data_IF_012580235389
#
_entry.id   IF_012580235389
#
_cell.length_a   1.000
_cell.length_b   1.000
_cell.length_c   1.000
_cell.angle_alpha   90.00
_cell.angle_beta   90.00
_cell.angle_gamma   90.00
#
_symmetry.space_group_name_H-M   'P 1'
#
loop_
_entity.id
_entity.type
_entity.pdbx_description
1 polymer ?
#
# COMPACT_ATOMS: atom_id res chain seq x y z
N UNK A 1 11.55 31.06 -8.67
CA UNK A 1 12.08 29.86 -7.55
C UNK A 1 10.33 29.25 -7.09
N UNK A 2 10.48 28.18 -6.78
CA UNK A 2 9.71 27.36 -6.56
C UNK A 2 9.71 27.81 -5.20
N UNK A 3 8.16 28.29 -4.46
CA UNK A 3 7.73 28.54 -3.07
C UNK A 3 8.58 27.14 -1.96
N UNK A 4 9.54 27.20 -1.49
CA UNK A 4 10.26 26.44 -0.06
C UNK A 4 9.27 25.75 0.42
N UNK A 5 8.20 25.50 0.34
CA UNK A 5 7.05 24.50 1.40
C UNK A 5 7.09 23.55 0.18
N UNK A 6 7.34 23.35 -1.64
CA UNK A 6 7.47 22.50 -2.29
C UNK A 6 8.71 21.79 -2.43
N UNK A 7 9.57 22.64 -1.34
CA UNK A 7 11.19 21.68 -1.71
C UNK A 7 10.53 20.66 -0.80
N UNK A 8 10.70 20.80 0.39
CA UNK A 8 10.44 20.97 2.26
C UNK A 8 9.26 19.35 1.80
N UNK A 9 8.26 19.50 1.24
CA UNK A 9 7.54 18.26 0.44
C UNK A 9 8.09 17.18 0.22
N UNK A 10 9.32 17.79 -0.90
CA UNK A 10 9.71 16.80 -1.70
C UNK A 10 10.78 15.87 -1.34
N UNK A 11 11.58 16.81 0.02
CA UNK A 11 12.23 16.16 0.68
C UNK A 11 12.05 15.12 1.53
N UNK A 12 11.04 15.80 2.31
CA UNK A 12 10.00 14.45 3.03
C UNK A 12 9.53 13.51 2.30
N UNK A 13 8.70 13.16 1.05
CA UNK A 13 8.05 12.52 0.11
C UNK A 13 9.38 11.48 0.14
N UNK A 14 10.47 12.30 -0.53
CA UNK A 14 12.05 11.42 -1.00
C UNK A 14 12.50 10.23 0.31
N UNK A 15 12.51 10.87 1.85
CA UNK A 15 12.48 10.23 2.84
C UNK A 15 11.90 9.23 3.31
N UNK A 16 10.56 9.36 3.43
CA UNK A 16 9.79 8.37 3.71
C UNK A 16 9.29 7.02 2.34
N UNK A 17 9.31 7.50 1.46
CA UNK A 17 9.46 6.67 -0.01
C UNK A 17 10.98 6.33 -0.54
N UNK A 18 12.24 6.48 0.79
CA UNK A 18 13.44 5.68 0.25
C UNK A 18 13.28 4.55 0.02
N UNK A 19 13.99 3.87 -1.37
CA UNK A 19 13.93 2.78 -2.13
C UNK A 19 12.72 2.67 -2.88
N UNK A 20 11.82 3.16 -3.24
CA UNK A 20 10.86 3.32 -3.74
C UNK A 20 10.49 4.05 -5.23
N UNK A 21 10.38 3.69 -6.28
CA UNK A 21 9.95 4.32 -7.54
C UNK A 21 8.56 5.69 -7.15
N UNK A 22 9.16 6.74 -7.44
CA UNK A 22 8.25 8.05 -7.45
C UNK A 22 8.47 8.15 -8.78
N UNK A 23 7.49 9.57 -9.76
CA UNK A 23 6.11 9.96 -10.75
C UNK A 23 5.70 9.29 -11.34
N UNK A 24 5.33 9.80 -12.47
CA UNK A 24 4.11 9.45 -13.39
C UNK A 24 4.79 8.15 -13.81
N UNK A 25 5.96 7.31 -13.90
CA UNK A 25 5.99 6.30 -14.29
C UNK A 25 6.21 5.16 -13.50
N UNK A 26 6.28 5.86 -12.28
CA UNK A 26 6.65 4.77 -10.72
C UNK A 26 5.45 3.61 -11.19
N UNK A 27 4.16 3.74 -11.53
CA UNK A 27 3.45 2.08 -11.33
C UNK A 27 4.31 0.97 -12.44
N UNK A 28 4.53 1.45 -13.82
CA UNK A 28 5.02 0.49 -14.47
C UNK A 28 6.92 0.09 -14.20
N UNK A 29 7.47 1.22 -13.79
CA UNK A 29 8.52 0.85 -13.27
C UNK A 29 8.59 0.06 -12.05
N UNK A 30 8.01 0.19 -11.16
CA UNK A 30 7.59 -0.86 -9.90
C UNK A 30 7.42 -2.23 -10.60
N UNK A 31 6.45 -2.14 -11.17
CA UNK A 31 6.11 -3.81 -11.86
C UNK A 31 7.50 -4.53 -12.70
N UNK A 32 7.85 -3.41 -13.76
CA UNK A 32 9.01 -4.24 -14.30
C UNK A 32 10.50 -4.71 -13.50
N UNK A 33 10.61 -3.63 -11.93
CA UNK A 33 11.69 -3.83 -10.73
C UNK A 33 11.15 -5.51 -10.54
N UNK A 34 9.98 -5.05 -10.14
CA UNK A 34 9.44 -6.34 -9.54
C UNK A 34 9.79 -7.47 -9.93
N UNK A 35 8.88 -7.56 -11.08
CA UNK A 35 9.60 -8.77 -12.11
C UNK A 35 10.56 -9.54 -12.48
N UNK A 36 11.85 -7.98 -12.96
CA UNK A 36 13.01 -8.32 -12.55
C UNK A 36 13.62 -9.62 -11.47
N UNK A 37 13.44 -8.89 -10.33
CA UNK A 37 13.24 -9.94 -8.85
C UNK A 37 12.76 -11.07 -9.23
N UNK A 38 11.48 -11.22 -9.77
CA UNK A 38 10.72 -12.46 -9.27
C UNK A 38 11.39 -14.17 -10.53
N UNK A 39 12.12 -13.51 -11.15
CA UNK A 39 12.98 -14.61 -11.91
C UNK A 39 14.02 -15.20 -11.14
N UNK A 40 14.30 -14.61 -9.90
CA UNK A 40 14.85 -15.11 -8.47
C UNK A 40 14.84 -15.29 -7.21
N UNK A 41 13.15 -15.01 -7.27
CA UNK A 41 12.35 -15.56 -6.47
C UNK A 41 12.13 -16.52 -5.82
N UNK A 42 12.29 -17.21 -5.11
CA UNK A 42 11.01 -18.57 -4.65
C UNK A 42 9.64 -18.45 -4.37
N UNK A 43 8.88 -17.40 -4.28
CA UNK A 43 7.81 -17.16 -4.00
C UNK A 43 7.42 -15.65 -4.57
N UNK A 44 5.92 -15.59 -4.62
CA UNK A 44 5.64 -14.10 -5.01
C UNK A 44 4.20 -13.76 -4.16
N UNK A 45 4.16 -12.67 -3.70
CA UNK A 45 2.76 -12.08 -3.39
C UNK A 45 2.41 -10.62 -4.33
N UNK A 46 1.83 -11.19 -5.04
CA UNK A 46 1.00 -10.41 -6.02
C UNK A 46 -0.13 -9.12 -5.30
N UNK A 47 -0.15 -8.04 -5.43
CA UNK A 47 -0.93 -6.59 -4.97
C UNK A 47 -1.34 -5.61 -6.39
N UNK A 48 -2.47 -4.52 -5.96
CA UNK A 48 -2.69 -4.32 -7.00
C UNK A 48 -1.78 -3.26 -7.70
N UNK A 49 -1.19 -1.83 -6.61
CA UNK A 49 -0.51 -1.11 -6.68
C UNK A 49 0.68 -0.84 -5.89
N UNK A 50 1.17 -0.15 -6.08
CA UNK A 50 2.97 0.74 -5.20
C UNK A 50 2.48 1.01 -3.61
N UNK A 51 1.37 1.78 -3.96
CA UNK A 51 1.25 1.31 -2.36
C UNK A 51 1.32 0.09 -1.58
N UNK A 52 0.37 -0.48 -2.23
CA UNK A 52 -0.22 -2.05 -1.06
C UNK A 52 1.42 -2.81 -1.73
N UNK A 53 2.26 -2.46 -2.58
CA UNK A 53 3.68 -2.93 -2.19
C UNK A 53 4.22 -2.65 -0.86
N UNK A 54 3.97 -1.24 -0.73
CA UNK A 54 4.96 -0.62 0.09
C UNK A 54 4.40 -0.93 1.52
N UNK A 55 3.04 -1.50 1.62
CA UNK A 55 2.46 -1.73 2.74
C UNK A 55 2.50 -3.14 3.25
N UNK A 56 2.73 -4.03 2.06
CA UNK A 56 3.24 -5.26 2.44
C UNK A 56 4.42 -5.53 3.25
N UNK A 57 5.51 -4.70 2.11
CA UNK A 57 6.81 -4.46 2.67
C UNK A 57 7.49 -3.90 4.07
N UNK A 58 6.57 -2.88 4.49
CA UNK A 58 6.51 -2.04 5.32
C UNK A 58 6.59 -3.45 6.42
N UNK A 59 4.99 -3.80 6.60
CA UNK A 59 4.55 -4.40 7.32
C UNK A 59 5.88 -6.00 8.09
N UNK A 60 5.98 -6.31 6.54
CA UNK A 60 7.33 -7.68 7.25
C UNK A 60 8.26 -6.87 7.73
N UNK A 61 8.76 -6.17 7.35
CA UNK A 61 9.94 -5.35 7.83
C UNK A 61 9.74 -5.51 9.25
N UNK A 62 8.73 -3.99 9.79
CA UNK A 62 8.76 -3.86 11.04
C UNK A 62 8.09 -5.52 11.68
N UNK A 63 7.77 -6.61 11.32
CA UNK A 63 7.74 -7.29 12.39
C UNK A 63 8.88 -8.37 12.42
N UNK A 64 10.14 -7.81 11.58
CA UNK A 64 11.44 -7.95 12.02
C UNK A 64 11.96 -9.40 10.89
N UNK A 65 11.09 -9.03 9.61
CA UNK A 65 11.24 -9.76 8.29
C UNK A 65 12.01 -9.45 7.35
N UNK A 66 12.94 -10.13 6.63
CA UNK A 66 13.52 -9.45 5.41
C UNK A 66 12.76 -10.22 4.22
N UNK A 67 12.03 -10.04 3.57
CA UNK A 67 11.82 -10.35 2.26
C UNK A 67 12.87 -10.93 1.12
N UNK A 68 13.59 -9.87 0.80
CA UNK A 68 14.49 -9.98 -0.07
C UNK A 68 15.46 -11.80 0.57
N UNK A 69 15.97 -11.45 2.03
CA UNK A 69 16.83 -12.94 2.16
C UNK A 69 15.82 -13.80 2.42
N UNK A 70 14.54 -13.68 1.89
CA UNK A 70 13.51 -15.01 2.59
C UNK A 70 13.12 -15.32 0.80
N UNK A 71 13.80 -14.50 -0.18
CA UNK A 71 13.52 -15.02 -1.60
C UNK A 71 11.91 -14.67 -1.93
N UNK A 72 11.42 -13.66 -1.27
CA UNK A 72 10.07 -13.50 -1.54
C UNK A 72 9.81 -11.69 -2.08
N UNK A 73 9.11 -12.03 -3.01
CA UNK A 73 9.02 -10.46 -3.98
C UNK A 73 7.91 -10.33 -3.81
N UNK A 74 7.55 -8.72 -3.82
CA UNK A 74 5.96 -8.18 -3.59
C UNK A 74 5.58 -7.49 -4.93
N UNK A 75 4.85 -8.30 -6.03
CA UNK A 75 4.70 -7.65 -7.23
C UNK A 75 3.61 -6.62 -7.42
N UNK A 76 3.63 -5.64 -7.78
CA UNK A 76 2.37 -4.47 -8.22
C UNK A 76 1.85 -4.73 -9.62
N UNK A 77 0.89 -5.74 -9.88
CA UNK A 77 0.79 -5.61 -10.95
C UNK A 77 0.32 -4.93 -12.23
N UNK A 78 0.09 -3.50 -11.47
CA UNK A 78 -0.67 -2.47 -12.24
C UNK A 78 -2.29 -2.46 -12.09
N UNK A 79 -2.78 -3.10 -11.21
CA UNK A 79 -4.30 -2.91 -11.71
C UNK A 79 -4.57 -4.78 -11.61
N UNK A 80 -6.07 -4.87 -11.06
CA UNK A 80 -6.34 -6.27 -11.07
C UNK A 80 -6.78 -6.94 -12.48
N UNK A 81 -6.98 -6.05 -13.24
CA UNK A 81 -6.97 -6.72 -14.74
C UNK A 81 -6.08 -7.22 -15.67
N UNK A 82 -4.45 -7.08 -14.83
CA UNK A 82 -3.47 -7.02 -15.53
C UNK A 82 -3.11 -8.60 -14.95
N UNK A 83 -3.76 -9.06 -13.66
CA UNK A 83 -3.42 -10.48 -13.02
C UNK A 83 -3.04 -11.52 -14.21
N UNK A 84 -4.19 -11.85 -14.82
CA UNK A 84 -3.92 -13.12 -16.11
C UNK A 84 -2.49 -12.89 -16.97
N UNK A 85 -2.27 -11.70 -17.75
CA UNK A 85 -1.43 -11.48 -18.29
C UNK A 85 0.05 -11.44 -17.30
N UNK A 86 -0.18 -11.06 -16.14
CA UNK A 86 1.45 -11.36 -15.10
C UNK A 86 1.17 -12.68 -14.83
N UNK A 87 0.24 -13.63 -14.49
CA UNK A 87 0.74 -14.93 -14.24
C UNK A 87 0.99 -15.42 -14.93
N UNK A 88 0.68 -15.44 -16.59
CA UNK A 88 1.20 -15.98 -17.64
C UNK A 88 2.54 -15.58 -18.20
N UNK A 89 2.95 -14.91 -17.16
CA UNK A 89 4.75 -13.75 -17.73
C UNK A 89 5.16 -15.07 -16.49
N UNK A 90 4.83 -15.23 -15.55
CA UNK A 90 5.90 -16.01 -14.29
C UNK A 90 5.86 -17.50 -14.08
N UNK A 91 7.50 -17.73 -14.13
CA UNK A 91 7.26 -19.55 -13.73
C UNK A 91 7.67 -19.46 -12.36
N UNK A 92 7.57 -18.08 -11.52
CA UNK A 92 7.56 -18.68 -9.78
C UNK A 92 6.31 -19.07 -9.09
N UNK A 93 6.35 -19.77 -7.92
CA UNK A 93 5.29 -19.79 -7.34
C UNK A 93 4.94 -18.38 -6.55
N UNK A 94 3.43 -18.18 -6.99
CA UNK A 94 2.58 -17.36 -5.80
C UNK A 94 2.08 -17.83 -4.63
N UNK A 95 2.24 -16.76 -3.93
CA UNK A 95 2.10 -17.50 -2.46
C UNK A 95 0.73 -16.78 -2.14
N UNK A 96 0.55 -15.38 -2.34
CA UNK A 96 -1.01 -15.15 -1.95
C UNK A 96 -1.05 -13.70 -2.93
N UNK A 97 -1.64 -12.86 -2.57
CA UNK A 97 -2.97 -11.92 -3.52
C UNK A 97 -3.31 -11.11 -2.41
N UNK A 98 -3.29 -9.65 -2.38
CA UNK A 98 -4.19 -8.84 -2.02
C UNK A 98 -4.25 -8.07 -2.74
N UNK A 99 -6.30 -8.01 -1.96
CA UNK A 99 -6.81 -6.81 -3.06
C UNK A 99 -8.22 -5.73 -2.64
N UNK A 100 -8.67 -4.87 -3.70
CA UNK A 100 -9.58 -4.47 -3.33
C UNK A 100 -10.82 -5.29 -3.23
N UNK A 101 -11.73 -5.56 -2.50
CA UNK A 101 -13.18 -6.08 -2.46
C UNK A 101 -14.23 -5.86 -4.02
N UNK A 102 -13.88 -4.73 -4.87
CA UNK A 102 -14.13 -4.54 -6.20
C UNK A 102 -13.45 -5.77 -6.73
N UNK A 103 -12.13 -6.52 -6.91
CA UNK A 103 -11.04 -6.82 -7.60
C UNK A 103 -11.27 -8.37 -7.16
N UNK A 104 -11.83 -8.77 -5.86
CA UNK A 104 -11.68 -9.95 -5.11
C UNK A 104 -12.07 -11.17 -6.16
N UNK A 105 -13.47 -10.67 -7.41
CA UNK A 105 -13.52 -11.78 -7.81
C UNK A 105 -12.25 -12.24 -8.89
N UNK A 106 -11.61 -10.99 -9.53
CA UNK A 106 -10.63 -11.33 -10.81
C UNK A 106 -9.46 -11.86 -9.87
N UNK A 107 -8.92 -11.77 -8.17
CA UNK A 107 -7.82 -11.78 -7.62
C UNK A 107 -8.21 -14.05 -7.47
N UNK A 108 -9.45 -14.38 -6.81
CA UNK A 108 -9.95 -15.25 -6.19
C UNK A 108 -10.10 -16.30 -7.71
N UNK A 109 -10.37 -15.61 -8.81
CA UNK A 109 -10.34 -17.04 -10.46
C UNK A 109 -8.81 -16.84 -10.76
N UNK A 110 -8.12 -15.91 -10.56
CA UNK A 110 -6.13 -16.35 -10.76
C UNK A 110 -5.55 -17.29 -9.84
N UNK A 111 -6.07 -16.84 -8.73
CA UNK A 111 -5.53 -17.10 -7.58
C UNK A 111 -6.10 -18.44 -6.83
N UNK A 112 -7.18 -18.43 -6.68
CA UNK A 112 -8.08 -19.16 -5.23
C UNK A 112 -8.26 -18.79 -4.36
N UNK A 113 -9.04 -18.68 -3.80
CA UNK A 113 -9.71 -18.13 -2.50
C UNK A 113 -8.73 -18.68 -1.53
N UNK A 114 -8.27 -19.20 -1.52
CA UNK A 114 -7.49 -19.26 -0.30
C UNK A 114 -6.09 -19.02 0.29
N UNK A 115 -5.44 -18.14 -1.63
CA UNK A 115 -4.78 -17.60 -1.39
C UNK A 115 -4.97 -16.39 -1.60
N UNK A 116 -5.77 -15.38 -1.94
CA UNK A 116 -6.31 -14.00 -1.81
C UNK A 116 -7.04 -13.64 -0.64
N UNK A 117 -6.30 -12.91 -0.52
CA UNK A 117 -6.69 -11.40 0.81
C UNK A 117 -7.56 -10.38 0.65
N UNK A 118 -8.80 -10.08 0.85
CA UNK A 118 -9.55 -8.74 0.58
C UNK A 118 -9.38 -8.18 1.73
N UNK A 119 -9.29 -7.02 0.99
CA UNK A 119 -9.79 -5.47 1.98
C UNK A 119 -10.96 -5.30 1.31
N UNK A 120 -12.48 -5.12 2.65
CA UNK A 120 -13.54 -4.43 2.87
C UNK A 120 -13.79 -3.34 1.45
N UNK A 121 -13.15 -2.85 1.73
CA UNK A 121 -13.47 -1.37 0.87
C UNK A 121 -11.84 -1.50 -0.10
N UNK A 122 -11.07 -0.68 0.85
CA UNK A 122 -9.40 -0.88 -0.18
C UNK A 122 -8.68 -0.67 1.29
N UNK A 123 -7.11 -0.93 0.60
CA UNK A 123 -5.94 -1.21 1.88
C UNK A 123 -5.95 0.26 2.59
N UNK A 124 -6.49 1.48 2.27
CA UNK A 124 -6.69 2.83 3.01
C UNK A 124 -7.23 2.51 3.97
N UNK A 125 -8.53 2.21 3.60
CA UNK A 125 -9.37 2.20 4.33
C UNK A 125 -9.33 1.49 5.96
N UNK A 126 -9.05 0.06 5.31
CA UNK A 126 -8.77 -0.88 6.57
C UNK A 126 -7.60 -0.31 7.12
N UNK A 127 -6.56 0.41 6.76
CA UNK A 127 -5.45 1.24 7.55
C UNK A 127 -6.19 2.26 8.64
N UNK A 128 -6.59 3.08 7.80
CA UNK A 128 -7.57 4.42 8.44
C UNK A 128 -8.36 3.56 9.82
N UNK A 129 -9.24 2.57 9.43
CA UNK A 129 -10.35 1.88 10.29
C UNK A 129 -9.41 0.85 11.83
N UNK A 130 -8.26 0.66 11.56
CA UNK A 130 -7.39 -0.05 12.64
C UNK A 130 -6.36 0.65 13.40
N UNK A 131 -6.11 2.35 13.05
CA UNK A 131 -5.16 2.98 13.36
C UNK A 131 -5.75 4.00 14.08
N UNK A 132 -7.15 4.49 13.74
CA UNK A 132 -8.49 4.97 14.44
C UNK A 132 -8.09 6.71 13.97
N UNK A 133 -8.96 7.55 14.08
CA UNK A 133 -8.99 9.13 13.85
C UNK A 133 -7.51 9.70 14.45
N UNK A 134 -7.96 9.71 15.98
CA UNK A 134 -6.50 10.51 16.65
C UNK A 134 -5.24 10.10 15.92
N UNK A 135 -5.05 9.26 16.02
CA UNK A 135 -3.23 8.33 15.10
C UNK A 135 -3.43 8.87 13.77
N UNK A 136 -4.74 9.03 13.49
CA UNK A 136 -3.99 9.58 11.61
C UNK A 136 -3.99 10.91 11.74
N UNK A 137 -4.77 11.72 12.02
CA UNK A 137 -4.77 13.32 13.06
C UNK A 137 -3.28 13.42 13.11
N UNK A 138 -3.24 12.86 14.40
CA UNK A 138 -1.51 13.06 14.46
C UNK A 138 -0.24 12.60 13.40
N UNK A 139 -0.71 11.70 12.53
CA UNK A 139 0.05 10.91 11.62
C UNK A 139 0.29 12.55 10.44
N UNK A 140 -0.77 13.13 9.91
CA UNK A 140 -1.18 14.32 9.08
C UNK A 140 -0.45 15.25 9.85
N UNK A 141 -0.39 15.65 10.83
CA UNK A 141 0.15 17.02 11.71
C UNK A 141 1.60 16.92 11.75
N UNK A 142 2.48 15.54 11.69
CA UNK A 142 3.93 15.09 11.49
C UNK A 142 4.45 15.78 10.69
N UNK A 143 3.64 15.25 9.34
CA UNK A 143 3.88 15.01 8.03
C UNK A 143 3.88 16.77 7.32
N UNK A 144 3.02 17.85 8.16
CA UNK A 144 2.41 19.24 7.92
C UNK A 144 1.43 19.33 6.79
N UNK A 145 0.85 18.17 6.82
CA UNK A 145 -0.70 17.96 5.94
C UNK A 145 -1.57 18.47 6.79
N UNK A 146 -2.25 19.06 7.79
CA UNK A 146 -3.43 19.21 8.30
C UNK A 146 -3.74 20.63 7.81
N UNK A 147 -3.06 21.58 7.29
CA UNK A 147 -3.74 22.47 6.72
C UNK A 147 -4.64 21.95 5.29
N UNK A 148 -3.61 20.85 4.71
CA UNK A 148 -4.36 20.68 3.60
C UNK A 148 -5.74 19.66 3.28
N UNK A 149 -5.48 18.80 4.64
CA UNK A 149 -6.74 18.08 5.17
C UNK A 149 -7.87 19.13 5.73
N UNK A 150 -7.71 19.90 6.13
CA UNK A 150 -8.92 21.16 6.80
C UNK A 150 -9.61 21.93 5.67
N UNK A 151 -8.48 22.09 4.62
CA UNK A 151 -9.19 22.89 3.73
C UNK A 151 -10.16 21.46 2.65
N UNK A 152 -9.72 20.63 2.55
CA UNK A 152 -10.43 19.18 2.06
C UNK A 152 -11.85 19.54 3.20
N UNK A 153 -11.53 19.33 4.25
CA UNK A 153 -13.18 18.72 5.08
C UNK A 153 -14.06 20.30 4.82
N UNK A 154 -13.31 21.51 4.54
CA UNK A 154 -14.48 23.19 4.48
C UNK A 154 -15.32 22.99 2.96
N UNK A 155 -14.26 21.82 1.97
CA UNK A 155 -15.16 21.76 0.49
C UNK A 155 -16.79 21.42 0.84
N UNK A 156 -17.61 22.11 0.44
CA UNK A 156 -18.72 21.78 0.24
C UNK A 156 -19.61 20.55 -0.33
N UNK A 157 -18.48 19.36 -1.06
CA UNK A 157 -18.31 18.15 -1.19
C UNK A 157 -18.07 17.20 -0.51
N UNK A 158 -17.69 17.64 0.69
CA UNK A 158 -16.85 17.27 1.70
C UNK A 158 -16.99 17.22 3.27
N UNK A 159 -17.91 18.39 3.42
CA UNK A 159 -17.74 18.94 5.07
C UNK A 159 -18.59 18.24 5.85
N UNK A 160 -19.94 17.64 5.02
CA UNK A 160 -20.48 16.81 5.31
C UNK A 160 -20.51 15.63 5.58
N UNK A 161 -19.57 14.76 4.96
CA UNK A 161 -19.58 13.47 4.44
C UNK A 161 -18.74 13.01 6.16
N UNK A 162 -18.58 11.63 6.55
CA UNK A 162 -18.08 11.18 7.53
C UNK A 162 -16.26 11.42 7.87
N UNK A 163 -15.71 11.59 8.78
CA UNK A 163 -14.40 11.57 9.25
C UNK A 163 -13.66 10.61 8.37
N UNK A 164 -13.89 9.21 8.64
CA UNK A 164 -13.36 8.12 7.54
C UNK A 164 -13.30 8.20 6.35
N UNK A 165 -14.54 8.72 5.70
CA UNK A 165 -14.34 9.10 4.00
C UNK A 165 -13.66 10.15 4.01
N UNK A 166 -13.74 11.44 4.53
CA UNK A 166 -12.89 12.50 4.03
C UNK A 166 -11.50 12.13 4.03
N UNK A 167 -10.81 11.59 6.09
CA UNK A 167 -9.71 10.70 5.73
C UNK A 167 -9.24 9.90 4.11
N UNK A 168 -10.03 9.09 3.79
CA UNK A 168 -9.73 8.33 2.82
C UNK A 168 -9.85 8.96 1.49
N UNK A 169 -10.69 10.04 1.37
CA UNK A 169 -10.58 10.82 0.23
C UNK A 169 -8.86 11.70 0.26
N UNK A 170 -8.95 12.11 1.74
CA UNK A 170 -7.64 13.05 1.52
C UNK A 170 -6.38 11.75 0.75
N UNK A 171 -6.20 11.01 1.49
CA UNK A 171 -5.10 9.80 1.29
C UNK A 171 -4.85 9.61 -0.63
N UNK A 172 -6.21 9.26 -1.05
CA UNK A 172 -6.53 9.15 -2.53
C UNK A 172 -5.91 10.12 -3.36
N UNK A 173 -6.21 11.72 -2.84
CA UNK A 173 -6.23 12.83 -3.54
C UNK A 173 -4.90 12.59 -4.22
N UNK A 174 -4.30 11.85 -4.04
CA UNK A 174 -2.71 11.86 -5.18
C UNK A 174 -1.82 11.06 -5.08
N UNK A 175 -1.02 10.38 -5.87
CA UNK A 175 -0.31 8.99 -5.64
C UNK A 175 0.66 8.88 -4.77
N UNK A 176 1.59 9.90 -4.79
CA UNK A 176 3.23 10.49 -3.47
C UNK A 176 2.50 10.34 -2.67
N UNK A 177 1.27 11.07 -1.87
CA UNK A 177 0.50 10.92 -0.76
C UNK A 177 -0.12 9.10 -0.31
N UNK A 178 -0.93 8.68 -1.46
CA UNK A 178 -1.37 7.18 -0.92
C UNK A 178 -0.44 6.56 -0.72
N UNK A 179 1.00 6.63 -1.43
CA UNK A 179 2.28 5.66 -0.75
C UNK A 179 2.94 6.02 0.34
N UNK A 180 3.22 7.16 1.01
CA UNK A 180 3.78 7.90 1.59
C UNK A 180 2.89 7.48 3.24
N UNK A 181 1.17 7.82 2.81
CA UNK A 181 0.53 7.35 4.17
C UNK A 181 0.42 5.68 4.35
N UNK A 182 0.28 4.77 3.09
CA UNK A 182 0.47 3.27 3.40
C UNK A 182 1.97 2.93 4.25
N UNK A 183 2.81 3.56 4.00
CA UNK A 183 4.10 3.32 4.97
C UNK A 183 3.92 3.85 6.54
N UNK A 184 3.36 4.87 6.53
CA UNK A 184 3.50 5.69 7.52
C UNK A 184 1.91 5.14 8.36
N UNK A 185 0.98 5.12 7.94
CA UNK A 185 -0.21 3.45 8.79
C UNK A 185 0.06 2.54 8.67
N UNK A 186 0.99 1.45 8.47
CA UNK A 186 1.56 0.52 8.73
C UNK A 186 2.14 0.46 9.70
N UNK A 187 3.48 1.49 9.56
CA UNK A 187 4.19 1.86 11.11
C UNK A 187 3.27 2.01 12.07
N UNK A 188 2.69 2.58 12.00
CA UNK A 188 1.14 3.00 13.26
C UNK A 188 1.31 1.81 13.85
N UNK A 189 0.13 1.22 12.93
CA UNK A 189 -0.82 -0.35 12.86
C UNK A 189 0.20 -1.38 13.64
N UNK A 190 1.28 -1.42 13.07
CA UNK A 190 2.16 -2.45 13.91
C UNK A 190 2.57 -1.92 15.01
N UNK A 191 3.26 -0.81 15.48
CA UNK A 191 3.69 -0.63 16.66
C UNK A 191 2.55 -0.64 17.95
N UNK A 192 1.15 -0.35 17.41
CA UNK A 192 -0.39 -0.70 18.22
C UNK A 192 -0.89 -1.96 18.01
N UNK A 193 0.19 -3.19 17.33
CA UNK A 193 -0.16 -4.19 17.66
C UNK A 193 -1.93 -4.63 16.94
N UNK A 194 -2.12 -4.09 15.98
CA UNK A 194 -3.78 -3.48 14.96
C UNK A 194 -3.35 -3.75 13.50
N UNK A 195 -2.43 -4.18 13.09
CA UNK A 195 -2.08 -4.91 11.80
C UNK A 195 -3.75 -4.86 11.21
N UNK A 196 -4.54 -4.54 10.12
CA UNK A 196 -5.58 -4.90 9.03
C UNK A 196 -4.94 -6.16 8.97
N UNK A 197 -6.63 -7.34 9.43
CA UNK A 197 -6.46 -8.58 8.66
C UNK A 197 -6.37 -9.05 7.70
N UNK A 198 -6.57 -8.38 6.77
CA UNK A 198 -6.41 -9.13 5.26
C UNK A 198 -4.81 -9.52 5.13
N UNK A 199 -3.97 -7.52 5.62
CA UNK A 199 -2.34 -8.20 5.97
C UNK A 199 -1.69 -8.82 6.46
N UNK A 200 -2.15 -8.96 7.60
CA UNK A 200 -1.91 -10.06 8.37
C UNK A 200 -1.96 -11.63 8.09
N UNK A 201 -3.46 -11.45 8.26
CA UNK A 201 -3.19 -12.77 7.42
C UNK A 201 -2.21 -13.62 5.69
N UNK A 202 -1.89 -12.58 4.78
CA UNK A 202 -1.17 -12.49 4.10
C UNK A 202 0.20 -12.29 4.40
N UNK A 203 0.53 -12.06 5.44
CA UNK A 203 2.34 -11.87 6.46
C UNK A 203 2.36 -13.57 7.01
N UNK A 204 1.22 -13.91 7.48
CA UNK A 204 1.47 -14.85 7.97
C UNK A 204 1.44 -16.32 7.32
N UNK A 205 0.72 -16.26 5.78
CA UNK A 205 0.60 -17.13 5.04
C UNK A 205 1.86 -17.23 4.32
N UNK A 206 2.56 -16.26 4.17
CA UNK A 206 3.81 -16.49 3.36
C UNK A 206 4.84 -15.91 4.05
N UNK A 207 4.42 -16.65 5.84
CA UNK A 207 5.86 -16.79 6.52
C UNK A 207 6.85 -17.86 6.09
N UNK A 208 8.51 -17.85 6.51
CA UNK A 208 9.05 -18.94 5.97
C UNK A 208 9.03 -20.43 7.38
N UNK A 209 8.93 -21.42 6.34
CA UNK A 209 8.84 -22.65 6.70
C UNK A 209 9.84 -22.96 8.25
#
# INVERSE_FOLDING_TARGET
MPPQWKDRRRERDRRVLAGYVSGPAAPVEATARALAKAGTATALILVEGISDQIAVETAAHRRGRDLDAEHVTVVPIGGAHALGRVLGELNTRVLAGLCDLREAGIFRRGLGPARTHVCVDDLEDELIRAVGADVFAALIDAQGDLGSFRALQSQPAWRDRSVDDQMRRFLTSGSRRKSRYARLLVEAAVDRDVLPRPLDDLLSKVAPC
#
